data_IF_524860469668
#
_entry.id   IF_524860469668
#
_cell.length_a   1.000
_cell.length_b   1.000
_cell.length_c   1.000
_cell.angle_alpha   90.00
_cell.angle_beta   90.00
_cell.angle_gamma   90.00
#
_symmetry.space_group_name_H-M   'P 1'
#
loop_
_entity.id
_entity.type
_entity.pdbx_description
1 polymer ?
#
# COMPACT_ATOMS: atom_id res chain seq x y z
N UNK A 1 8.32 -28.14 31.37
CA UNK A 1 8.26 -27.06 30.00
C UNK A 1 8.23 -27.34 28.59
N UNK A 2 7.66 -28.07 28.54
CA UNK A 2 6.48 -28.59 27.28
C UNK A 2 5.83 -27.64 26.58
N UNK A 3 4.61 -27.97 27.19
CA UNK A 3 3.24 -26.98 26.90
C UNK A 3 3.28 -25.43 26.85
N UNK A 4 3.93 -24.24 27.29
CA UNK A 4 4.10 -23.19 26.75
C UNK A 4 5.17 -23.02 26.11
N UNK A 5 5.96 -23.83 25.53
CA UNK A 5 6.05 -23.93 24.02
C UNK A 5 5.39 -23.96 23.02
N UNK A 6 4.65 -24.38 23.25
CA UNK A 6 3.52 -25.42 22.25
C UNK A 6 2.50 -24.40 22.06
N UNK A 7 2.14 -24.13 23.84
CA UNK A 7 0.90 -22.72 23.26
C UNK A 7 1.65 -21.57 22.64
N UNK A 8 2.89 -21.17 22.85
CA UNK A 8 3.33 -20.30 21.94
C UNK A 8 3.23 -20.37 20.36
N UNK A 9 3.60 -21.22 19.88
CA UNK A 9 3.52 -22.25 18.37
C UNK A 9 1.99 -22.01 18.06
N UNK A 10 1.46 -22.43 18.79
CA UNK A 10 -0.43 -22.58 18.54
C UNK A 10 -1.41 -20.97 18.46
N UNK A 11 -0.28 -20.32 18.98
CA UNK A 11 -1.05 -18.58 19.27
C UNK A 11 -0.41 -18.13 18.14
N UNK A 12 0.71 -18.40 17.42
CA UNK A 12 1.48 -17.41 16.33
C UNK A 12 0.87 -18.40 14.58
N UNK A 13 0.47 -19.16 14.71
CA UNK A 13 -0.18 -19.27 13.57
C UNK A 13 -1.71 -18.95 13.43
N UNK A 14 -2.57 -18.24 14.08
CA UNK A 14 -3.83 -17.45 13.61
C UNK A 14 -3.42 -16.00 13.96
N UNK A 15 -2.43 -15.19 14.27
CA UNK A 15 -1.40 -14.15 14.40
C UNK A 15 -0.95 -14.33 12.84
N UNK A 16 -0.30 -15.12 12.25
CA UNK A 16 0.15 -15.14 10.95
C UNK A 16 -0.88 -14.82 9.93
N UNK A 17 -2.44 -16.08 10.10
CA UNK A 17 -3.11 -16.06 8.84
C UNK A 17 -3.69 -14.64 9.11
N UNK A 18 -4.27 -13.59 10.02
CA UNK A 18 -4.19 -12.09 9.71
C UNK A 18 -3.58 -11.11 8.75
N UNK A 19 -2.25 -11.61 9.82
CA UNK A 19 -1.02 -10.93 9.06
C UNK A 19 -1.06 -11.40 6.99
N UNK A 20 -1.41 -12.17 6.75
CA UNK A 20 -1.51 -13.23 5.36
C UNK A 20 -2.66 -11.87 4.80
N UNK A 21 -3.96 -12.67 5.34
CA UNK A 21 -4.95 -11.80 4.95
C UNK A 21 -4.71 -10.37 4.35
N UNK A 22 -4.50 -9.36 5.23
CA UNK A 22 -4.12 -8.18 5.31
C UNK A 22 -3.03 -8.29 3.97
N UNK A 23 -1.87 -8.80 3.60
CA UNK A 23 -1.00 -8.91 2.74
C UNK A 23 -1.23 -9.18 1.16
N UNK A 24 -2.93 -10.03 1.50
CA UNK A 24 -3.20 -10.31 -0.11
C UNK A 24 -4.10 -9.29 -0.45
N UNK A 25 -4.94 -8.46 0.73
CA UNK A 25 -5.19 -7.05 0.34
C UNK A 25 -4.97 -5.89 0.29
N UNK A 26 -3.78 -6.12 0.58
CA UNK A 26 -2.75 -4.77 -0.14
C UNK A 26 -2.45 -5.14 -1.43
N UNK A 27 -2.16 -5.93 -2.20
CA UNK A 27 -2.24 -6.60 -3.55
C UNK A 27 -2.97 -6.20 -4.35
N UNK A 28 -4.78 -6.14 -3.83
CA UNK A 28 -5.14 -5.92 -4.63
C UNK A 28 -5.50 -4.36 -4.58
N UNK A 29 -5.00 -3.97 -3.44
CA UNK A 29 -5.32 -2.49 -3.58
C UNK A 29 -4.28 -1.37 -4.27
N UNK A 30 -2.92 -1.93 -4.12
CA UNK A 30 -2.14 -1.39 -5.35
C UNK A 30 -2.91 -1.70 -6.65
N UNK A 31 -3.19 -2.93 -7.01
CA UNK A 31 -4.23 -3.20 -8.33
C UNK A 31 -4.93 -1.71 -8.97
N UNK A 32 -6.08 -1.48 -7.91
CA UNK A 32 -6.78 -0.80 -8.06
C UNK A 32 -6.34 0.86 -7.69
N UNK A 33 -5.29 1.13 -7.33
CA UNK A 33 -4.58 2.33 -6.88
C UNK A 33 -4.05 2.71 -7.95
N UNK A 34 -3.43 1.84 -8.86
CA UNK A 34 -2.96 1.93 -10.21
C UNK A 34 -4.06 2.51 -11.34
N UNK A 35 -4.82 1.99 -11.56
CA UNK A 35 -5.74 1.91 -12.18
C UNK A 35 -6.53 3.18 -11.95
N UNK A 36 -7.03 3.68 -10.57
CA UNK A 36 -7.81 5.01 -9.70
C UNK A 36 -6.41 6.21 -10.18
N UNK A 37 -4.74 5.84 -10.10
CA UNK A 37 -4.26 6.53 -10.51
C UNK A 37 -3.87 7.22 -12.06
N UNK A 38 -4.36 6.13 -12.85
CA UNK A 38 -4.44 6.08 -14.34
C UNK A 38 -5.72 7.28 -14.64
N UNK A 39 -6.60 6.78 -14.05
CA UNK A 39 -7.74 7.93 -14.64
C UNK A 39 -7.67 8.93 -13.46
N UNK A 40 -7.41 8.96 -12.50
CA UNK A 40 -7.01 10.34 -11.44
C UNK A 40 -6.22 11.48 -12.32
N UNK A 41 -5.01 10.79 -13.01
CA UNK A 41 -3.90 11.36 -14.18
C UNK A 41 -4.63 12.18 -15.05
N UNK A 42 -5.52 11.15 -15.79
CA UNK A 42 -6.17 11.49 -17.46
C UNK A 42 -6.91 12.47 -16.72
N UNK A 43 -7.95 12.85 -15.58
CA UNK A 43 -9.27 13.21 -15.31
C UNK A 43 -8.49 15.11 -14.95
N UNK A 44 -7.09 15.26 -14.46
CA UNK A 44 -6.73 15.99 -14.03
C UNK A 44 -6.23 16.72 -15.43
N UNK A 45 -5.78 16.01 -16.41
CA UNK A 45 -4.89 16.51 -17.49
C UNK A 45 -6.50 17.33 -18.21
N UNK A 46 -7.50 16.15 -18.29
CA UNK A 46 -9.00 17.03 -19.02
C UNK A 46 -9.18 17.93 -18.66
N UNK A 47 -9.41 18.00 -16.68
CA UNK A 47 -9.72 19.10 -16.23
C UNK A 47 -8.69 20.51 -16.79
N UNK A 48 -7.36 20.31 -16.63
CA UNK A 48 -6.45 21.16 -17.13
C UNK A 48 -6.80 22.02 -18.29
N UNK A 49 -6.75 21.25 -19.60
CA UNK A 49 -6.98 21.61 -20.87
C UNK A 49 -8.39 22.57 -21.01
N UNK A 50 -9.56 21.60 -20.53
CA UNK A 50 -11.04 22.81 -19.69
C UNK A 50 -10.44 23.93 -19.39
N UNK A 51 -9.91 23.77 -18.39
CA UNK A 51 -9.39 25.11 -17.53
C UNK A 51 -8.43 26.05 -18.31
N UNK A 52 -7.81 25.73 -19.14
CA UNK A 52 -6.67 26.78 -20.39
C UNK A 52 -7.28 27.14 -20.92
N UNK A 53 -8.51 26.47 -22.19
CA UNK A 53 -9.70 26.99 -22.50
C UNK A 53 -10.63 27.90 -22.40
N UNK A 54 -11.20 27.48 -21.44
CA UNK A 54 -12.32 27.98 -20.59
C UNK A 54 -12.50 29.14 -20.07
N UNK A 55 -10.84 29.79 -19.34
CA UNK A 55 -10.96 30.48 -18.69
C UNK A 55 -9.78 32.17 -18.93
N UNK A 56 -8.48 31.31 -20.02
CA UNK A 56 -7.88 31.94 -20.36
C UNK A 56 -6.59 32.26 -18.81
N UNK A 57 -6.70 31.86 -17.45
CA UNK A 57 -6.35 32.50 -16.90
C UNK A 57 -5.75 31.40 -15.71
N UNK A 58 -4.28 31.35 -16.01
CA UNK A 58 -3.30 30.36 -16.08
C UNK A 58 -2.99 30.45 -14.20
N UNK A 59 -3.94 30.88 -13.85
CA UNK A 59 -3.37 31.06 -11.96
C UNK A 59 -4.68 29.87 -11.84
N UNK A 60 -6.09 29.56 -12.31
CA UNK A 60 -6.65 28.59 -11.91
C UNK A 60 -6.23 27.20 -12.00
N UNK A 61 -5.78 27.23 -13.44
CA UNK A 61 -4.88 25.90 -13.49
C UNK A 61 -4.12 25.37 -13.02
N UNK A 62 -3.25 26.46 -12.89
CA UNK A 62 -2.13 26.09 -11.31
C UNK A 62 -2.36 25.89 -9.81
N UNK A 63 -3.30 26.33 -10.00
CA UNK A 63 -4.47 25.99 -8.41
C UNK A 63 -4.79 24.55 -8.43
N UNK A 64 -5.31 24.10 -9.31
CA UNK A 64 -5.98 23.01 -9.54
C UNK A 64 -4.43 22.03 -9.76
N UNK A 65 -4.36 22.01 -10.47
CA UNK A 65 -2.77 20.99 -10.68
C UNK A 65 -2.17 21.24 -9.21
N UNK A 66 -2.04 22.18 -8.51
CA UNK A 66 -1.70 21.92 -7.26
C UNK A 66 -2.00 21.00 -6.24
N UNK A 67 -3.53 21.07 -6.22
CA UNK A 67 -4.64 20.28 -5.19
C UNK A 67 -4.38 18.96 -5.99
N UNK A 68 -4.87 19.19 -7.31
CA UNK A 68 -4.38 17.21 -8.10
C UNK A 68 -2.76 16.98 -7.71
N UNK A 69 -2.36 17.42 -7.52
CA UNK A 69 -0.84 17.08 -6.86
C UNK A 69 -0.31 16.38 -5.91
N UNK A 70 -1.07 16.93 -4.86
CA UNK A 70 -1.12 16.83 -3.65
C UNK A 70 -2.24 15.12 -3.46
N UNK A 71 -3.21 15.54 -4.06
CA UNK A 71 -3.74 14.71 -3.74
C UNK A 71 -3.39 12.90 -4.57
N UNK A 72 -2.61 13.23 -5.67
CA UNK A 72 -1.79 12.14 -6.41
C UNK A 72 -0.74 11.64 -5.12
N UNK A 73 -0.48 12.65 -4.67
CA UNK A 73 1.39 12.78 -3.38
C UNK A 73 0.93 11.68 -2.01
N UNK A 74 -0.31 11.94 -2.15
CA UNK A 74 -0.68 11.44 -0.93
C UNK A 74 -1.36 10.27 -1.10
N UNK A 75 -2.07 9.89 -1.87
CA UNK A 75 -2.35 8.38 -2.57
C UNK A 75 -0.92 7.49 -2.90
N UNK A 76 0.23 8.01 -3.33
CA UNK A 76 1.54 7.08 -3.45
C UNK A 76 1.97 6.93 -1.70
N UNK A 77 2.24 8.02 -1.55
CA UNK A 77 2.40 8.15 0.11
C UNK A 77 1.63 7.08 0.78
N UNK A 78 0.65 6.86 0.76
CA UNK A 78 -0.15 5.67 1.17
C UNK A 78 -0.33 3.98 0.49
N UNK A 79 0.04 4.19 -0.63
CA UNK A 79 1.19 3.20 -1.28
C UNK A 79 2.04 2.85 -1.01
N UNK A 80 2.68 3.04 -0.71
CA UNK A 80 4.54 3.18 -0.73
C UNK A 80 4.45 2.54 1.22
N UNK A 81 3.60 3.16 2.25
CA UNK A 81 3.72 2.34 3.40
C UNK A 81 2.45 1.31 3.23
N UNK A 82 1.39 0.93 2.57
CA UNK A 82 0.86 -0.43 2.51
C UNK A 82 1.70 -1.40 1.81
N UNK A 83 2.86 -1.02 0.82
CA UNK A 83 3.56 -2.08 0.08
C UNK A 83 5.20 -2.34 1.29
N UNK A 84 5.43 -1.04 2.13
CA UNK A 84 6.65 -1.57 3.25
C UNK A 84 5.93 -2.53 4.61
N UNK A 85 4.77 -1.83 4.49
CA UNK A 85 4.20 -2.78 5.69
C UNK A 85 4.26 -4.56 5.21
N UNK A 86 4.09 -4.69 4.20
CA UNK A 86 3.69 -6.07 3.54
C UNK A 86 5.14 -6.45 3.60
N UNK A 87 6.19 -5.83 3.21
CA UNK A 87 7.65 -6.45 3.37
C UNK A 87 7.80 -6.93 4.15
N UNK A 88 7.83 -5.87 5.37
CA UNK A 88 7.89 -5.91 6.78
C UNK A 88 7.31 -7.30 7.31
N UNK A 89 6.25 -7.18 6.82
CA UNK A 89 5.26 -8.68 7.06
C UNK A 89 6.11 -9.93 6.51
N UNK A 90 6.52 -9.83 5.34
CA UNK A 90 7.18 -10.89 4.75
C UNK A 90 8.59 -11.58 5.36
N UNK A 91 9.12 -10.38 5.57
CA UNK A 91 10.46 -10.50 6.65
C UNK A 91 10.10 -11.20 8.36
N UNK A 92 8.89 -10.74 8.36
CA UNK A 92 8.78 -11.38 9.79
C UNK A 92 8.26 -13.06 9.61
N UNK A 93 7.67 -12.96 8.59
CA UNK A 93 7.02 -14.43 8.33
C UNK A 93 8.28 -15.13 8.01
N UNK A 94 9.37 -14.39 7.21
CA UNK A 94 10.36 -15.36 6.76
C UNK A 94 11.34 -15.88 8.39
N UNK A 95 11.60 -14.54 9.01
CA UNK A 95 12.57 -15.16 10.33
C UNK A 95 12.06 -15.96 11.23
N UNK A 96 10.10 -16.15 11.47
CA UNK A 96 9.63 -16.82 12.43
C UNK A 96 9.77 -18.20 11.66
N UNK A 97 9.35 -18.47 10.53
CA UNK A 97 9.66 -19.97 9.78
C UNK A 97 10.76 -19.97 9.32
N UNK A 98 11.61 -19.22 9.31
CA UNK A 98 13.16 -19.34 8.93
C UNK A 98 13.86 -19.86 9.90
N UNK A 99 13.41 -19.34 11.35
CA UNK A 99 13.85 -19.53 12.77
C UNK A 99 13.89 -20.94 13.22
N UNK A 100 13.19 -21.88 12.26
CA UNK A 100 12.66 -23.10 13.03
C UNK A 100 13.66 -24.02 12.28
N UNK A 101 14.41 -23.63 11.25
CA UNK A 101 15.70 -24.73 10.04
C UNK A 101 17.07 -24.39 11.32
N UNK A 102 17.40 -23.49 11.73
CA UNK A 102 18.49 -23.84 12.40
C UNK A 102 18.61 -24.37 13.83
N UNK A 103 17.96 -25.16 14.57
CA UNK A 103 17.53 -26.16 15.49
C UNK A 103 17.19 -27.47 15.54
N UNK A 104 17.78 -27.71 14.16
CA UNK A 104 17.72 -29.25 13.17
C UNK A 104 18.78 -29.71 12.67
N UNK A 105 20.09 -28.86 13.35
CA UNK A 105 21.40 -28.99 12.29
C UNK A 105 21.98 -28.96 13.61
#
# INVERSE_FOLDING_TARGET
MGILKVAGKVLLIPLWFIISIIGAGVKLLVHMVAIAKKILGLGIMALFIETVICYQDWLQAAFLACMGGVLVFILLAGEFIDTMIDLIRETICALIFGRGRNHVL
#
